data_IF_408834301545
#
_entry.id   IF_408834301545
#
_cell.length_a   1.000
_cell.length_b   1.000
_cell.length_c   1.000
_cell.angle_alpha   90.00
_cell.angle_beta   90.00
_cell.angle_gamma   90.00
#
_symmetry.space_group_name_H-M   'P 1'
#
loop_
_entity.id
_entity.type
_entity.pdbx_description
1 polymer ?
#
# COMPACT_ATOMS: atom_id res chain seq x y z
N UNK A 1 -55.70 -5.29 55.09
CA UNK A 1 -53.89 -4.84 55.64
C UNK A 1 -53.20 -6.22 55.97
N UNK A 2 -52.37 -6.41 54.98
CA UNK A 2 -51.87 -7.69 55.09
C UNK A 2 -50.40 -7.30 54.87
N UNK A 3 -49.64 -7.29 56.11
CA UNK A 3 -48.12 -7.21 56.27
C UNK A 3 -46.84 -8.23 55.43
N UNK A 4 -46.19 -7.60 54.22
CA UNK A 4 -45.41 -8.43 53.37
C UNK A 4 -44.06 -8.27 53.83
N UNK A 5 -43.33 -8.91 54.24
CA UNK A 5 -42.13 -8.24 54.97
C UNK A 5 -41.04 -9.33 54.23
N UNK A 6 -40.40 -8.36 53.24
CA UNK A 6 -39.23 -8.99 52.73
C UNK A 6 -37.99 -9.47 53.20
N UNK A 7 -37.81 -10.65 52.84
CA UNK A 7 -36.67 -11.19 53.03
C UNK A 7 -34.99 -10.33 52.60
N UNK A 8 -34.25 -10.19 53.93
CA UNK A 8 -32.97 -9.44 53.52
C UNK A 8 -32.09 -10.08 52.63
N UNK A 9 -31.44 -10.29 51.57
CA UNK A 9 -30.75 -10.79 50.91
C UNK A 9 -29.25 -10.88 50.67
N UNK A 10 -28.92 -11.28 51.67
CA UNK A 10 -26.91 -11.58 52.47
C UNK A 10 -26.78 -11.25 50.86
N UNK A 11 -25.94 -10.38 51.08
CA UNK A 11 -25.14 -10.02 49.95
C UNK A 11 -23.50 -11.31 50.00
N UNK A 12 -23.54 -12.23 49.48
CA UNK A 12 -22.37 -13.13 48.89
C UNK A 12 -21.36 -12.75 48.72
N UNK A 13 -20.39 -13.26 49.59
CA UNK A 13 -18.95 -12.44 49.15
C UNK A 13 -18.07 -13.42 48.22
N UNK A 14 -17.70 -12.61 47.01
CA UNK A 14 -17.59 -13.42 45.96
C UNK A 14 -16.27 -13.97 46.29
N UNK A 15 -16.43 -15.13 45.75
CA UNK A 15 -14.32 -15.91 46.24
C UNK A 15 -13.63 -15.54 45.25
N UNK A 16 -12.92 -15.14 45.54
CA UNK A 16 -11.18 -14.07 45.34
C UNK A 16 -10.70 -15.12 43.91
N UNK A 17 -10.87 -14.23 43.04
CA UNK A 17 -10.68 -14.74 41.51
C UNK A 17 -9.43 -15.41 41.81
N UNK A 18 -8.88 -16.47 41.54
CA UNK A 18 -7.62 -16.87 41.77
C UNK A 18 -6.47 -16.46 40.42
N UNK A 19 -5.81 -15.10 40.88
CA UNK A 19 -4.78 -15.02 40.11
C UNK A 19 -3.97 -16.06 39.34
N UNK A 20 -4.00 -15.84 38.49
CA UNK A 20 -3.52 -17.26 37.29
C UNK A 20 -2.09 -16.64 37.50
N UNK A 21 -1.09 -16.94 37.80
CA UNK A 21 0.08 -17.15 37.21
C UNK A 21 0.78 -17.27 35.96
N UNK A 22 0.66 -15.96 35.14
CA UNK A 22 0.80 -15.14 33.76
C UNK A 22 2.35 -15.76 33.34
N UNK A 23 3.30 -15.41 33.92
CA UNK A 23 4.33 -15.73 33.65
C UNK A 23 4.82 -16.68 32.88
N UNK A 24 5.34 -16.00 31.25
CA UNK A 24 6.01 -16.88 30.27
C UNK A 24 7.08 -16.53 29.53
N UNK A 25 7.60 -17.23 29.03
CA UNK A 25 8.53 -16.41 27.75
C UNK A 25 8.25 -16.27 26.40
N UNK A 26 8.55 -15.27 25.52
CA UNK A 26 7.92 -14.86 24.33
C UNK A 26 7.41 -15.77 23.62
N UNK A 27 8.59 -16.61 23.33
CA UNK A 27 8.31 -17.99 22.30
C UNK A 27 6.94 -18.56 22.69
N UNK A 28 6.72 -19.35 24.13
CA UNK A 28 5.35 -19.83 24.60
C UNK A 28 4.23 -18.90 24.38
N UNK A 29 4.59 -17.77 24.49
CA UNK A 29 3.34 -17.36 24.82
C UNK A 29 2.89 -17.17 23.59
N UNK A 30 3.49 -16.86 22.41
CA UNK A 30 3.03 -16.46 20.86
C UNK A 30 2.42 -17.97 20.51
N UNK A 31 3.04 -19.36 21.01
CA UNK A 31 2.50 -20.61 20.39
C UNK A 31 1.01 -20.94 21.52
N UNK A 32 0.91 -20.08 22.31
CA UNK A 32 -0.24 -20.49 23.52
C UNK A 32 0.13 -21.69 24.24
N UNK A 33 1.47 -21.82 24.05
CA UNK A 33 1.74 -23.28 25.04
C UNK A 33 2.46 -22.89 26.99
N UNK A 34 2.45 -23.95 27.91
CA UNK A 34 2.86 -23.85 28.79
C UNK A 34 4.32 -23.96 28.73
N UNK A 35 4.62 -22.74 29.89
CA UNK A 35 6.39 -22.22 30.19
C UNK A 35 6.50 -23.08 31.75
N UNK A 36 7.12 -23.98 31.49
CA UNK A 36 8.00 -24.85 32.67
C UNK A 36 9.45 -24.92 32.46
N UNK A 37 10.04 -24.72 33.73
CA UNK A 37 9.27 -24.15 34.99
C UNK A 37 9.15 -22.59 35.36
N UNK A 38 8.13 -22.50 36.23
CA UNK A 38 7.26 -21.10 36.11
C UNK A 38 8.60 -20.44 37.10
N UNK A 39 9.08 -20.76 37.96
CA UNK A 39 10.42 -20.05 38.34
C UNK A 39 11.30 -20.39 38.34
N UNK A 40 11.56 -19.84 37.56
CA UNK A 40 13.27 -19.85 36.62
C UNK A 40 13.85 -18.69 36.59
N UNK A 41 15.35 -18.82 36.53
CA UNK A 41 15.97 -17.34 36.92
C UNK A 41 16.87 -17.24 35.77
N UNK A 42 16.68 -15.95 35.24
CA UNK A 42 17.51 -15.53 34.16
C UNK A 42 18.80 -15.53 34.11
N UNK A 43 19.57 -16.42 33.35
CA UNK A 43 19.48 -17.19 31.76
C UNK A 43 19.19 -18.56 31.54
N UNK A 44 18.39 -19.17 32.52
CA UNK A 44 17.63 -20.25 32.01
C UNK A 44 16.56 -20.51 31.35
N UNK A 45 17.26 -21.29 30.48
CA UNK A 45 15.81 -21.59 29.59
C UNK A 45 14.54 -22.35 29.48
N UNK A 46 13.39 -22.23 29.51
CA UNK A 46 12.21 -22.86 29.52
C UNK A 46 12.37 -24.62 29.24
N UNK A 47 12.10 -25.65 29.52
CA UNK A 47 11.73 -26.85 28.76
C UNK A 47 11.59 -27.24 27.85
N UNK A 48 10.35 -26.69 27.35
CA UNK A 48 9.98 -26.97 26.08
C UNK A 48 10.66 -26.18 25.35
N UNK A 49 11.64 -24.30 24.98
CA UNK A 49 12.41 -24.11 24.65
C UNK A 49 13.79 -24.62 24.11
N UNK A 50 13.77 -25.49 25.39
CA UNK A 50 15.31 -26.38 25.08
C UNK A 50 14.81 -27.36 24.48
N UNK A 51 13.88 -28.46 24.66
CA UNK A 51 13.46 -29.19 23.46
C UNK A 51 12.80 -29.43 22.29
N UNK A 52 13.08 -28.11 21.73
CA UNK A 52 12.48 -27.82 20.38
C UNK A 52 13.80 -26.64 19.96
N UNK A 53 14.92 -26.52 20.66
CA UNK A 53 15.94 -25.73 20.05
C UNK A 53 15.31 -24.03 20.06
N UNK A 54 14.76 -23.55 20.82
CA UNK A 54 13.67 -22.50 20.46
C UNK A 54 14.79 -21.31 21.36
N UNK A 55 15.27 -19.87 20.86
CA UNK A 55 15.12 -18.85 21.59
C UNK A 55 14.08 -18.30 22.54
N UNK A 56 14.62 -18.56 23.75
CA UNK A 56 13.87 -17.99 24.97
C UNK A 56 14.38 -16.88 25.96
N UNK A 57 13.32 -16.42 25.96
CA UNK A 57 13.58 -15.31 26.91
C UNK A 57 13.68 -15.33 28.06
N UNK A 58 13.26 -13.94 29.11
CA UNK A 58 13.60 -13.98 30.15
C UNK A 58 11.72 -14.21 30.48
N UNK A 59 11.36 -14.77 31.75
CA UNK A 59 10.01 -14.84 32.29
C UNK A 59 9.62 -13.25 32.71
N UNK A 60 7.78 -12.97 31.08
CA UNK A 60 7.88 -11.94 31.54
C UNK A 60 6.03 -12.08 31.83
N UNK A 61 5.11 -10.76 32.67
CA UNK A 61 3.87 -10.95 32.43
C UNK A 61 3.07 -10.41 30.98
N UNK A 62 2.01 -10.73 30.61
CA UNK A 62 1.49 -10.05 29.59
C UNK A 62 1.73 -8.40 29.30
N UNK A 63 1.92 -7.80 30.49
CA UNK A 63 1.88 -6.25 30.48
C UNK A 63 3.43 -6.10 30.08
N UNK A 64 4.32 -6.67 30.60
CA UNK A 64 5.23 -6.82 30.36
C UNK A 64 5.85 -6.71 29.21
N UNK A 65 5.43 -7.35 28.42
CA UNK A 65 5.70 -8.13 26.91
C UNK A 65 5.03 -6.80 26.29
N UNK A 66 4.01 -5.98 26.28
CA UNK A 66 3.45 -5.22 25.75
C UNK A 66 3.99 -4.19 26.18
N UNK A 67 4.82 -3.46 27.47
CA UNK A 67 5.18 -2.79 27.49
C UNK A 67 6.63 -2.65 26.72
N UNK A 68 7.47 -3.96 26.44
CA UNK A 68 8.74 -3.74 26.07
C UNK A 68 8.49 -3.60 24.02
N UNK A 69 6.96 -4.37 23.41
CA UNK A 69 6.72 -3.77 22.30
C UNK A 69 6.67 -2.40 22.15
N UNK A 70 5.95 -2.02 23.01
CA UNK A 70 6.18 -0.15 22.84
C UNK A 70 7.17 0.25 23.17
N UNK A 71 8.12 0.37 24.08
CA UNK A 71 9.21 1.05 24.02
C UNK A 71 10.39 0.12 22.94
N UNK A 72 10.19 -0.85 22.56
CA UNK A 72 11.03 -0.90 21.17
C UNK A 72 10.26 -0.23 20.10
N UNK A 73 9.15 -0.07 19.85
CA UNK A 73 8.28 0.78 18.52
C UNK A 73 8.73 2.38 18.85
N UNK A 74 8.40 3.05 19.63
CA UNK A 74 9.38 4.42 20.27
C UNK A 74 10.33 4.62 20.28
N UNK A 75 11.33 3.13 20.38
CA UNK A 75 13.30 3.66 19.93
C UNK A 75 13.58 3.58 18.44
N UNK A 76 12.12 3.02 17.59
CA UNK A 76 12.51 2.54 16.12
C UNK A 76 11.42 3.90 15.51
N UNK A 77 10.66 5.23 16.03
CA UNK A 77 9.63 6.31 15.98
C UNK A 77 11.05 7.00 15.63
N UNK A 78 12.23 7.42 15.63
CA UNK A 78 13.07 7.95 15.34
C UNK A 78 13.33 8.15 13.92
N UNK A 79 12.95 8.50 13.05
CA UNK A 79 12.84 8.87 11.76
C UNK A 79 14.27 7.76 11.15
N UNK A 80 13.64 6.97 10.42
CA UNK A 80 14.85 6.10 9.58
C UNK A 80 15.77 7.22 9.74
N UNK A 81 16.93 7.13 9.78
CA UNK A 81 18.15 7.77 8.86
C UNK A 81 18.08 7.44 7.50
N UNK A 82 17.96 8.20 6.64
CA UNK A 82 18.11 8.17 5.14
C UNK A 82 18.97 8.12 4.92
N UNK A 83 19.70 6.76 4.22
CA UNK A 83 20.80 6.82 3.35
C UNK A 83 21.05 7.97 2.64
N UNK A 84 22.66 8.31 3.70
CA UNK A 84 23.36 9.24 2.63
C UNK A 84 23.55 8.94 1.22
N UNK A 85 23.82 7.87 0.88
CA UNK A 85 23.38 7.99 -0.51
C UNK A 85 22.55 8.61 -1.29
N UNK A 86 21.15 7.65 -0.66
CA UNK A 86 20.03 8.51 -1.52
C UNK A 86 19.30 9.24 -1.13
N UNK A 87 19.96 10.55 -0.62
CA UNK A 87 19.85 12.04 -0.34
C UNK A 87 20.67 12.43 -1.50
N UNK A 88 22.04 11.84 -1.69
CA UNK A 88 22.71 12.67 -2.55
C UNK A 88 22.52 12.29 -3.93
N UNK A 89 21.81 11.00 -4.62
CA UNK A 89 20.73 11.22 -5.77
C UNK A 89 19.69 12.01 -5.94
N UNK A 90 18.56 11.75 -5.03
CA UNK A 90 17.79 13.08 -5.41
C UNK A 90 17.94 14.12 -5.18
N UNK A 91 19.26 14.82 -4.51
CA UNK A 91 19.93 16.24 -5.16
C UNK A 91 20.30 16.23 -6.55
N UNK A 92 20.74 15.00 -7.08
CA UNK A 92 21.41 15.31 -8.15
C UNK A 92 20.26 15.41 -9.27
N UNK A 93 19.53 14.69 -9.12
CA UNK A 93 18.48 14.90 -10.14
C UNK A 93 17.52 16.09 -10.25
N UNK A 94 17.28 16.32 -9.22
CA UNK A 94 16.81 17.56 -8.85
C UNK A 94 17.47 19.01 -9.64
N UNK A 95 19.11 18.80 -9.33
CA UNK A 95 19.87 19.79 -9.96
C UNK A 95 19.96 19.66 -11.38
N UNK A 96 19.58 18.42 -11.83
CA UNK A 96 19.49 18.12 -13.61
C UNK A 96 18.21 18.99 -13.98
N UNK A 97 17.21 18.38 -13.42
CA UNK A 97 16.09 19.05 -13.60
C UNK A 97 16.01 20.91 -14.15
N UNK A 98 16.81 21.36 -12.73
CA UNK A 98 16.80 22.37 -12.73
C UNK A 98 17.66 23.44 -13.38
N UNK A 99 18.71 22.41 -14.02
CA UNK A 99 19.45 23.02 -15.25
C UNK A 99 18.96 22.88 -16.76
N UNK A 100 18.00 22.00 -17.16
CA UNK A 100 17.07 21.72 -17.91
C UNK A 100 16.47 22.73 -18.19
N UNK A 101 15.68 23.39 -17.19
CA UNK A 101 14.84 24.37 -16.83
C UNK A 101 15.45 25.72 -18.11
N UNK A 102 16.83 25.71 -17.02
CA UNK A 102 17.68 26.75 -16.89
C UNK A 102 17.63 27.07 -18.65
N UNK A 103 18.33 26.06 -19.10
CA UNK A 103 18.58 26.18 -20.45
C UNK A 103 17.52 26.65 -21.40
N UNK A 104 16.46 27.02 -21.26
CA UNK A 104 14.89 27.05 -22.09
C UNK A 104 14.67 28.78 -21.84
N UNK A 105 16.06 29.34 -21.58
CA UNK A 105 15.86 30.55 -21.75
C UNK A 105 14.82 31.33 -21.46
N UNK A 106 13.53 31.43 -20.32
CA UNK A 106 13.21 31.96 -20.03
C UNK A 106 13.18 33.33 -19.23
N UNK A 107 12.46 34.37 -19.80
CA UNK A 107 12.28 35.08 -18.91
C UNK A 107 11.98 35.40 -17.33
N UNK A 108 13.08 35.69 -16.60
CA UNK A 108 12.98 36.08 -15.01
C UNK A 108 11.64 35.96 -14.44
N UNK A 109 10.89 37.02 -15.15
CA UNK A 109 9.01 37.29 -14.28
C UNK A 109 8.09 35.84 -14.79
N UNK A 110 9.09 34.61 -15.69
CA UNK A 110 8.21 33.82 -16.16
C UNK A 110 8.64 32.64 -14.92
N UNK A 111 9.84 32.94 -14.32
CA UNK A 111 10.36 31.50 -13.37
C UNK A 111 9.94 31.92 -11.80
N UNK A 112 9.70 33.24 -11.59
CA UNK A 112 8.94 33.42 -10.60
C UNK A 112 7.74 33.08 -10.60
N UNK A 113 6.95 33.15 -11.68
CA UNK A 113 5.82 32.28 -11.94
C UNK A 113 5.37 30.94 -11.77
N UNK A 114 6.43 30.48 -12.32
CA UNK A 114 7.06 28.76 -12.38
C UNK A 114 7.78 27.83 -10.44
N UNK A 115 8.20 29.02 -9.96
CA UNK A 115 8.55 28.52 -9.01
C UNK A 115 7.41 27.77 -7.40
N UNK A 116 6.39 28.25 -7.90
CA UNK A 116 5.43 27.19 -6.71
C UNK A 116 5.12 26.08 -7.68
N UNK A 117 4.96 26.28 -8.69
CA UNK A 117 5.08 24.67 -9.24
C UNK A 117 5.68 24.02 -9.08
N UNK A 118 7.33 24.27 -9.35
CA UNK A 118 8.28 23.32 -9.45
C UNK A 118 8.92 23.29 -7.79
N UNK A 119 8.19 24.01 -7.01
CA UNK A 119 8.61 24.10 -5.39
C UNK A 119 7.27 22.68 -5.03
N UNK A 120 5.72 22.43 -5.34
CA UNK A 120 5.17 21.18 -5.30
C UNK A 120 5.75 20.37 -6.49
N UNK A 121 6.00 20.40 -7.30
CA UNK A 121 7.00 19.10 -7.85
C UNK A 121 8.03 18.49 -7.42
N UNK A 122 9.10 19.93 -6.46
CA UNK A 122 10.02 19.23 -5.69
C UNK A 122 9.33 18.05 -4.32
N UNK A 123 8.32 18.90 -3.85
CA UNK A 123 7.95 18.46 -2.55
C UNK A 123 7.26 16.98 -2.77
N UNK A 124 6.24 16.87 -3.87
CA UNK A 124 5.48 15.69 -4.67
C UNK A 124 6.82 14.84 -4.87
N UNK A 125 7.94 14.64 -5.28
CA UNK A 125 9.08 14.29 -5.84
C UNK A 125 9.88 13.58 -4.08
N UNK A 126 9.79 14.28 -3.52
CA UNK A 126 10.40 14.09 -1.93
C UNK A 126 9.29 13.00 -1.49
N UNK A 127 7.98 13.35 -1.55
CA UNK A 127 7.18 12.47 -1.10
C UNK A 127 7.41 10.90 -1.60
N UNK A 128 7.23 11.19 -2.61
CA UNK A 128 7.28 9.73 -3.82
C UNK A 128 8.50 8.98 -3.02
N UNK A 129 9.62 9.41 -3.42
CA UNK A 129 11.07 9.17 -2.79
C UNK A 129 10.99 8.19 -1.45
N UNK A 130 10.67 8.99 -0.58
CA UNK A 130 10.48 8.79 0.70
C UNK A 130 9.80 7.56 0.91
N UNK A 131 8.26 7.69 0.16
CA UNK A 131 7.16 6.89 0.50
C UNK A 131 7.96 5.22 0.15
N UNK A 132 8.90 5.24 -1.05
CA UNK A 132 9.20 4.16 -1.88
C UNK A 132 10.35 3.52 -1.11
N UNK A 133 11.30 4.57 -0.32
CA UNK A 133 12.63 4.00 0.86
C UNK A 133 11.67 3.43 1.91
N UNK A 134 10.49 3.58 2.30
CA UNK A 134 10.15 3.77 3.51
C UNK A 134 9.47 1.84 3.07
N UNK A 135 8.81 2.02 1.80
CA UNK A 135 7.82 0.66 1.57
C UNK A 135 9.49 -0.21 0.98
N UNK A 136 10.35 0.22 0.65
CA UNK A 136 11.38 -0.83 0.56
C UNK A 136 12.21 -1.31 1.58
N UNK A 137 12.31 -0.16 2.88
CA UNK A 137 12.91 -1.03 3.97
C UNK A 137 12.18 -1.67 5.02
N UNK A 138 10.91 -1.55 4.92
CA UNK A 138 10.02 -2.21 5.15
C UNK A 138 9.84 -3.75 4.54
N UNK A 139 10.27 -4.04 3.08
CA UNK A 139 10.18 -5.03 2.35
C UNK A 139 11.17 -5.64 2.79
N UNK A 140 12.43 -5.38 2.63
CA UNK A 140 13.74 -5.83 3.24
C UNK A 140 13.96 -6.25 4.77
N UNK A 141 13.14 -5.56 5.37
CA UNK A 141 13.09 -6.53 6.89
C UNK A 141 12.30 -7.61 7.18
N UNK A 142 11.21 -7.38 5.64
CA UNK A 142 10.75 -8.63 6.20
C UNK A 142 11.04 -10.01 4.94
N UNK A 143 11.87 -9.97 3.96
CA UNK A 143 12.26 -11.14 3.03
C UNK A 143 13.33 -11.18 3.67
N UNK A 144 14.09 -12.82 3.89
CA UNK A 144 15.34 -13.24 3.68
C UNK A 144 15.17 -13.69 2.18
N UNK A 145 15.67 -13.65 1.51
CA UNK A 145 17.20 -13.29 0.97
C UNK A 145 17.77 -12.04 0.69
N UNK A 146 19.47 -12.09 1.33
CA UNK A 146 20.06 -11.20 0.67
C UNK A 146 19.78 -10.63 -0.81
N UNK A 147 20.00 -11.25 -1.38
CA UNK A 147 19.70 -11.49 -2.79
C UNK A 147 18.86 -10.44 -3.24
N UNK A 148 17.82 -10.36 -2.95
CA UNK A 148 16.38 -9.89 -2.81
C UNK A 148 16.61 -8.33 -2.93
N UNK A 149 16.94 -7.80 -1.34
CA UNK A 149 18.20 -6.72 -0.95
C UNK A 149 18.51 -6.32 -2.06
N UNK A 150 19.80 -6.40 -2.26
CA UNK A 150 20.72 -6.05 -3.34
C UNK A 150 19.80 -6.31 -4.88
N UNK A 151 18.91 -6.59 -5.39
CA UNK A 151 18.63 -6.30 -6.33
C UNK A 151 17.06 -5.63 -5.99
N UNK A 152 16.97 -5.05 -5.14
CA UNK A 152 15.89 -3.90 -5.04
C UNK A 152 16.96 -2.35 -4.75
N UNK A 153 17.52 -2.22 -4.14
CA UNK A 153 18.88 -1.62 -4.23
C UNK A 153 19.39 -0.99 -5.24
N UNK A 154 19.98 -2.21 -6.54
CA UNK A 154 20.36 -2.03 -7.73
C UNK A 154 18.98 -1.66 -8.59
N UNK A 155 17.67 -1.77 -8.60
CA UNK A 155 16.48 -1.26 -9.28
C UNK A 155 16.23 -0.14 -8.54
N UNK A 156 16.71 0.53 -7.38
CA UNK A 156 16.53 1.64 -7.16
C UNK A 156 17.69 2.46 -7.58
N UNK A 157 18.28 2.69 -7.54
CA UNK A 157 19.51 2.71 -7.78
C UNK A 157 19.76 2.97 -9.48
N UNK A 158 19.02 2.03 -10.20
CA UNK A 158 19.19 1.78 -11.69
C UNK A 158 17.83 2.97 -12.34
N UNK A 159 16.85 3.40 -11.56
CA UNK A 159 15.81 2.92 -12.30
C UNK A 159 15.41 4.83 -12.90
N UNK A 160 16.44 5.88 -12.21
CA UNK A 160 16.71 7.20 -13.32
C UNK A 160 17.64 6.82 -14.70
N UNK A 161 18.62 5.60 -14.61
CA UNK A 161 18.95 5.49 -15.74
C UNK A 161 18.12 4.85 -16.69
N UNK A 162 17.09 3.97 -16.01
CA UNK A 162 16.37 3.43 -16.62
C UNK A 162 15.85 4.64 -18.00
N UNK A 163 14.72 5.54 -17.18
CA UNK A 163 14.35 6.56 -17.52
C UNK A 163 15.13 7.32 -18.77
N UNK A 164 16.09 7.70 -18.80
CA UNK A 164 17.03 7.88 -19.86
C UNK A 164 17.34 6.67 -21.15
N UNK A 165 17.46 5.56 -20.56
CA UNK A 165 17.78 4.82 -21.76
C UNK A 165 16.00 3.84 -22.42
N UNK A 166 15.55 3.84 -21.67
CA UNK A 166 14.33 3.17 -22.17
C UNK A 166 13.74 4.38 -23.42
N UNK A 167 14.38 5.39 -23.75
CA UNK A 167 14.10 6.12 -24.60
C UNK A 167 14.71 5.65 -26.03
N UNK A 168 15.82 4.68 -26.20
CA UNK A 168 16.28 4.18 -26.66
C UNK A 168 16.44 2.44 -26.85
N UNK A 169 16.47 1.72 -27.66
CA UNK A 169 16.07 0.09 -27.94
C UNK A 169 16.85 -0.57 -27.60
N UNK A 170 16.53 -0.83 -25.83
CA UNK A 170 17.70 -1.89 -25.19
C UNK A 170 16.35 -3.11 -24.82
N UNK A 171 16.12 -4.01 -25.61
CA UNK A 171 15.09 -5.02 -25.55
C UNK A 171 15.88 -6.01 -24.06
N UNK A 172 16.79 -6.09 -24.45
CA UNK A 172 17.91 -7.24 -23.18
C UNK A 172 17.08 -6.62 -21.44
N UNK A 173 16.87 -5.47 -21.21
CA UNK A 173 16.32 -4.69 -19.99
C UNK A 173 15.17 -4.88 -19.87
N UNK A 174 13.87 -4.83 -21.00
CA UNK A 174 12.44 -5.07 -20.97
C UNK A 174 12.77 -6.16 -20.87
N UNK A 175 13.22 -7.28 -21.83
CA UNK A 175 12.99 -8.66 -21.38
C UNK A 175 13.44 -9.43 -19.47
N UNK A 176 14.80 -8.35 -19.66
CA UNK A 176 14.72 -9.06 -17.66
C UNK A 176 13.43 -8.50 -16.94
N UNK A 177 12.93 -7.33 -16.92
CA UNK A 177 12.03 -6.82 -16.04
C UNK A 177 11.04 -7.60 -16.78
N UNK A 178 10.46 -8.44 -18.00
CA UNK A 178 9.11 -8.69 -18.32
C UNK A 178 9.61 -10.41 -17.35
N UNK A 179 10.52 -10.94 -17.74
CA UNK A 179 10.99 -12.28 -16.98
C UNK A 179 10.68 -12.04 -15.17
N UNK A 180 11.24 -11.13 -14.83
CA UNK A 180 11.22 -10.69 -13.12
C UNK A 180 9.65 -10.72 -12.94
N UNK A 181 8.79 -9.85 -13.66
CA UNK A 181 7.53 -9.98 -13.51
C UNK A 181 6.79 -11.31 -13.83
N UNK A 182 6.85 -11.55 -14.82
CA UNK A 182 6.78 -13.26 -15.14
C UNK A 182 6.56 -14.02 -13.83
N UNK A 183 7.57 -14.13 -13.63
CA UNK A 183 8.41 -14.91 -11.96
C UNK A 183 7.30 -14.27 -10.85
N UNK A 184 7.29 -12.81 -10.69
CA UNK A 184 6.07 -12.02 -9.73
C UNK A 184 4.88 -12.79 -9.76
N UNK A 185 4.24 -13.27 -10.60
CA UNK A 185 3.10 -13.86 -10.99
C UNK A 185 2.41 -15.12 -10.45
N UNK A 186 3.82 -16.12 -10.19
CA UNK A 186 4.11 -16.97 -9.27
C UNK A 186 4.07 -17.29 -8.00
N UNK A 187 3.20 -17.77 -7.54
CA UNK A 187 2.71 -17.32 -6.08
C UNK A 187 3.28 -17.98 -5.10
N UNK A 188 4.47 -19.62 -5.43
CA UNK A 188 4.73 -20.01 -5.21
C UNK A 188 6.50 -19.66 -4.99
N UNK A 189 6.91 -18.42 -5.24
CA UNK A 189 8.38 -18.50 -5.76
C UNK A 189 8.31 -17.24 -4.62
N UNK A 190 9.84 -17.55 -3.90
CA UNK A 190 10.22 -16.83 -2.81
C UNK A 190 10.47 -15.49 -3.99
N UNK A 191 10.00 -14.44 -2.58
CA UNK A 191 9.85 -13.23 -3.40
C UNK A 191 8.57 -12.41 -4.46
N UNK A 192 7.87 -13.19 -4.83
CA UNK A 192 6.64 -12.47 -5.47
C UNK A 192 6.00 -11.62 -4.86
N UNK A 193 6.11 -11.21 -3.82
CA UNK A 193 5.67 -9.72 -2.91
C UNK A 193 6.53 -8.49 -3.46
N UNK A 194 7.91 -8.71 -3.83
CA UNK A 194 8.74 -8.06 -4.79
C UNK A 194 8.10 -7.71 -5.83
N UNK A 195 8.09 -8.81 -6.54
CA UNK A 195 8.08 -8.55 -8.46
C UNK A 195 6.79 -8.31 -8.20
N UNK A 196 5.74 -7.90 -7.46
CA UNK A 196 4.56 -7.40 -7.77
C UNK A 196 4.60 -5.91 -7.33
N UNK A 197 5.53 -5.67 -6.25
CA UNK A 197 5.67 -3.70 -6.04
C UNK A 197 6.51 -3.32 -6.89
N UNK A 198 7.44 -4.30 -7.81
CA UNK A 198 8.45 -3.74 -8.97
C UNK A 198 7.54 -3.69 -10.02
N UNK A 199 6.65 -4.46 -10.52
CA UNK A 199 5.27 -4.34 -11.11
C UNK A 199 5.01 -2.91 -10.91
N UNK A 200 3.89 -2.36 -9.57
CA UNK A 200 2.80 -1.61 -9.22
C UNK A 200 4.08 -0.24 -9.92
N UNK A 201 5.02 -0.13 -9.15
CA UNK A 201 6.26 0.78 -9.34
C UNK A 201 6.50 1.34 -10.90
N UNK A 202 6.77 0.04 -12.06
CA UNK A 202 6.82 0.16 -13.55
C UNK A 202 5.26 0.24 -14.21
N UNK A 203 3.89 0.03 -13.34
CA UNK A 203 2.38 0.60 -13.87
C UNK A 203 2.89 1.99 -13.78
N UNK A 204 3.08 2.14 -12.49
CA UNK A 204 2.77 3.33 -11.91
C UNK A 204 3.69 4.46 -13.08
N UNK A 205 4.76 4.57 -13.26
CA UNK A 205 5.87 5.29 -14.24
C UNK A 205 5.82 4.95 -15.67
N UNK A 206 5.01 4.14 -16.53
CA UNK A 206 5.08 3.49 -17.88
C UNK A 206 4.05 2.82 -18.07
N UNK A 207 2.24 3.27 -18.02
CA UNK A 207 1.19 2.51 -18.03
C UNK A 207 0.64 1.95 -19.44
N UNK A 208 1.41 3.25 -20.28
CA UNK A 208 1.16 2.61 -21.84
C UNK A 208 2.16 1.40 -22.38
N UNK A 209 3.60 1.47 -21.87
CA UNK A 209 4.39 0.33 -22.35
C UNK A 209 4.36 -0.89 -21.74
N UNK A 210 3.51 -0.95 -20.27
CA UNK A 210 3.06 -2.31 -19.64
C UNK A 210 1.50 -2.95 -20.09
N UNK A 211 0.67 -1.93 -20.84
CA UNK A 211 -0.61 -2.38 -20.93
C UNK A 211 -0.52 -2.97 -22.37
N UNK A 212 0.50 -2.74 -23.24
CA UNK A 212 0.37 -3.26 -24.37
C UNK A 212 0.75 -4.70 -24.90
N UNK A 213 1.24 -5.57 -23.73
CA UNK A 213 1.32 -6.61 -24.09
C UNK A 213 0.87 -7.94 -23.84
N UNK A 214 -0.30 -7.74 -23.05
CA UNK A 214 -1.56 -8.44 -22.68
C UNK A 214 -2.06 -8.86 -23.99
N UNK A 215 -1.20 -9.34 -25.31
CA UNK A 215 -2.06 -9.83 -26.08
C UNK A 215 -2.40 -11.40 -25.99
N UNK A 216 -3.04 -12.06 -25.28
CA UNK A 216 -3.31 -13.19 -25.67
C UNK A 216 -4.04 -13.79 -26.98
N UNK A 217 -3.97 -15.39 -27.15
CA UNK A 217 -4.61 -15.69 -28.50
C UNK A 217 -5.62 -15.70 -29.01
N UNK A 218 -5.99 -14.82 -29.94
CA UNK A 218 -7.16 -14.52 -30.82
C UNK A 218 -8.73 -15.23 -30.02
N UNK A 219 -9.10 -14.32 -29.54
CA UNK A 219 -10.46 -14.85 -29.40
C UNK A 219 -10.95 -13.29 -29.93
N UNK A 220 -12.38 -13.89 -31.12
CA UNK A 220 -13.02 -13.31 -32.27
C UNK A 220 -13.20 -11.90 -31.31
N UNK A 221 -13.13 -10.64 -31.89
CA UNK A 221 -14.09 -9.45 -31.63
C UNK A 221 -15.28 -9.58 -31.40
N UNK A 222 -16.25 -8.74 -31.12
CA UNK A 222 -17.46 -8.79 -30.96
C UNK A 222 -17.70 -7.54 -31.80
N UNK A 223 -18.29 -7.54 -33.19
CA UNK A 223 -19.09 -6.38 -33.40
C UNK A 223 -20.12 -5.66 -32.77
N UNK A 224 -19.59 -4.35 -33.28
CA UNK A 224 -21.06 -3.87 -32.30
C UNK A 224 -22.62 -3.97 -32.94
N UNK A 225 -23.40 -4.55 -32.27
CA UNK A 225 -24.59 -4.46 -32.51
C UNK A 225 -25.38 -3.21 -31.88
N UNK A 226 -26.27 -2.41 -32.35
CA UNK A 226 -26.77 -0.92 -32.26
C UNK A 226 -28.12 -0.91 -31.20
N UNK A 227 -27.27 -1.39 -29.86
CA UNK A 227 -28.70 -1.32 -28.49
C UNK A 227 -27.45 -0.58 -27.68
N UNK A 228 -26.55 -0.57 -27.54
CA UNK A 228 -25.79 0.63 -26.48
C UNK A 228 -26.12 -0.49 -25.11
N UNK A 229 -25.59 -1.40 -25.08
CA UNK A 229 -25.54 -2.50 -23.97
C UNK A 229 -23.99 -2.82 -23.53
N UNK A 230 -23.54 -2.15 -22.80
CA UNK A 230 -22.08 -2.54 -22.08
C UNK A 230 -21.88 -3.80 -21.43
N UNK A 231 -21.69 -4.77 -22.57
CA UNK A 231 -21.19 -6.17 -21.53
C UNK A 231 -19.92 -5.71 -20.91
N UNK A 232 -19.64 -5.48 -19.73
CA UNK A 232 -18.25 -5.24 -19.52
C UNK A 232 -18.23 -6.61 -18.76
N UNK A 233 -17.96 -7.37 -19.26
CA UNK A 233 -17.10 -8.97 -19.06
C UNK A 233 -15.80 -8.87 -18.75
N UNK A 234 -15.63 -7.50 -17.49
CA UNK A 234 -13.91 -7.15 -17.05
C UNK A 234 -13.56 -7.78 -16.61
N UNK A 235 -12.79 -9.20 -16.05
CA UNK A 235 -11.92 -9.02 -14.83
C UNK A 235 -12.53 -9.12 -13.31
N UNK A 236 -13.42 -9.65 -13.23
CA UNK A 236 -13.46 -9.61 -11.30
C UNK A 236 -12.45 -10.10 -10.68
N UNK A 237 -11.12 -10.10 -10.94
CA UNK A 237 -10.12 -10.07 -10.41
C UNK A 237 -9.28 -9.40 -9.48
N UNK A 238 -9.47 -7.66 -9.96
CA UNK A 238 -8.65 -6.90 -9.51
C UNK A 238 -9.78 -6.12 -8.92
N UNK A 239 -10.02 -6.01 -7.43
CA UNK A 239 -11.10 -5.71 -6.48
C UNK A 239 -11.39 -3.97 -7.08
N UNK A 240 -11.11 -3.45 -7.99
CA UNK A 240 -11.61 -2.30 -8.69
C UNK A 240 -13.14 -2.10 -9.00
N UNK A 241 -13.99 -0.52 -8.47
CA UNK A 241 -15.26 -0.75 -8.87
C UNK A 241 -15.16 -0.27 -10.16
N UNK A 242 -15.92 -0.66 -11.07
CA UNK A 242 -16.57 -0.05 -12.52
C UNK A 242 -16.00 1.27 -12.77
N UNK A 243 -16.47 2.15 -11.73
CA UNK A 243 -16.83 3.28 -11.61
C UNK A 243 -14.61 3.96 -11.85
N UNK A 244 -14.17 3.26 -10.99
CA UNK A 244 -12.78 3.35 -10.57
C UNK A 244 -12.03 3.67 -12.34
N UNK A 245 -12.40 2.09 -12.88
CA UNK A 245 -12.11 1.62 -14.23
C UNK A 245 -12.22 2.53 -15.38
N UNK A 246 -13.42 3.24 -15.05
CA UNK A 246 -14.17 4.11 -16.44
C UNK A 246 -13.35 5.36 -15.79
N UNK A 247 -13.31 6.05 -15.08
CA UNK A 247 -12.43 7.15 -14.63
C UNK A 247 -11.17 7.63 -15.18
N UNK A 248 -10.56 5.97 -14.71
CA UNK A 248 -9.29 6.11 -15.30
C UNK A 248 -9.21 6.02 -16.72
N UNK A 249 -10.15 5.10 -17.32
CA UNK A 249 -9.83 5.15 -19.20
C UNK A 249 -9.95 6.44 -19.61
N UNK A 250 -10.36 7.10 -19.14
CA UNK A 250 -10.86 8.44 -19.85
C UNK A 250 -9.94 9.51 -20.27
N UNK A 251 -9.56 9.70 -21.28
CA UNK A 251 -8.27 10.88 -21.49
C UNK A 251 -8.99 11.96 -20.83
N UNK A 252 -7.26 12.93 -20.55
CA UNK A 252 -7.83 13.75 -19.25
C UNK A 252 -8.79 15.28 -20.55
N UNK A 253 -8.66 15.17 -21.31
CA UNK A 253 -9.37 16.11 -22.17
C UNK A 253 -10.73 16.13 -22.13
N UNK A 254 -11.11 14.33 -21.61
CA UNK A 254 -12.55 14.31 -22.36
C UNK A 254 -13.43 15.05 -21.15
N UNK A 255 -14.66 15.53 -21.74
CA UNK A 255 -15.50 16.25 -21.14
C UNK A 255 -16.97 14.93 -20.88
N UNK A 256 -16.38 14.76 -19.26
CA UNK A 256 -17.55 13.43 -19.02
C UNK A 256 -19.08 14.28 -17.84
N UNK A 257 -20.10 14.30 -18.76
CA UNK A 257 -21.26 14.50 -18.55
C UNK A 257 -21.71 14.20 -17.14
N UNK A 258 -22.51 15.43 -16.21
CA UNK A 258 -23.10 14.71 -14.97
C UNK A 258 -23.64 13.81 -15.09
N UNK A 259 -24.53 13.54 -16.22
CA UNK A 259 -25.91 13.19 -16.66
C UNK A 259 -25.53 11.24 -16.64
N UNK A 260 -24.01 11.54 -17.48
CA UNK A 260 -23.56 9.75 -17.83
C UNK A 260 -22.56 9.75 -16.49
N UNK A 261 -22.21 10.46 -15.59
CA UNK A 261 -22.27 9.49 -14.07
C UNK A 261 -23.28 8.93 -13.33
N UNK A 262 -24.32 9.68 -13.11
CA UNK A 262 -25.43 9.76 -12.46
C UNK A 262 -25.92 7.98 -13.24
N UNK A 263 -25.77 7.87 -14.58
CA UNK A 263 -26.80 6.64 -15.03
C UNK A 263 -25.47 5.35 -14.86
N UNK A 264 -24.34 6.09 -14.61
CA UNK A 264 -23.60 4.51 -14.17
C UNK A 264 -23.81 4.52 -12.63
N UNK A 265 -23.91 5.53 -11.92
CA UNK A 265 -23.98 5.25 -10.40
C UNK A 265 -25.68 5.00 -10.13
N UNK A 266 -26.39 4.75 -10.44
CA UNK A 266 -28.18 4.10 -10.43
C UNK A 266 -28.04 2.77 -11.27
N UNK A 267 -26.98 2.22 -12.29
CA UNK A 267 -26.93 0.41 -12.15
C UNK A 267 -26.12 -0.12 -11.27
N UNK A 268 -25.79 0.95 -10.17
CA UNK A 268 -24.14 0.36 -9.12
C UNK A 268 -25.11 -0.54 -8.24
N UNK A 269 -24.91 -2.25 -7.93
CA UNK A 269 -25.90 -3.23 -7.31
C UNK A 269 -26.01 -2.44 -5.58
N UNK A 270 -24.50 -1.72 -5.29
CA UNK A 270 -25.31 -1.41 -4.15
C UNK A 270 -24.29 0.22 -3.46
N UNK A 271 -24.55 0.95 -2.38
CA UNK A 271 -24.49 2.04 -2.13
C UNK A 271 -23.00 2.67 -1.66
N UNK A 272 -22.40 1.10 -0.80
CA UNK A 272 -21.04 0.95 -0.91
C UNK A 272 -20.27 0.86 -1.77
N UNK A 273 -20.29 0.61 -2.97
CA UNK A 273 -19.31 1.06 -4.27
C UNK A 273 -18.51 2.30 -4.36
N UNK A 274 -19.08 3.49 -3.85
CA UNK A 274 -18.66 4.73 -4.08
C UNK A 274 -17.81 5.22 -3.01
N UNK A 275 -17.63 4.19 -2.21
CA UNK A 275 -16.80 4.86 -1.19
C UNK A 275 -15.66 3.60 -0.95
N UNK A 276 -15.57 2.26 -2.05
CA UNK A 276 -15.07 1.79 -2.32
C UNK A 276 -13.18 1.86 -2.88
N UNK A 277 -12.21 2.13 -1.74
CA UNK A 277 -11.42 2.27 -2.07
C UNK A 277 -10.73 1.01 -3.37
N UNK A 278 -9.77 1.93 -4.22
CA UNK A 278 -8.59 1.09 -5.24
C UNK A 278 -7.45 0.44 -4.47
N UNK A 279 -6.98 -0.30 -4.86
CA UNK A 279 -5.96 -0.99 -4.42
C UNK A 279 -4.34 0.70 -3.92
N UNK A 280 -4.63 1.91 -4.30
CA UNK A 280 -3.97 2.73 -4.11
C UNK A 280 -4.73 3.73 -3.02
N UNK A 281 -5.81 3.51 -2.27
CA UNK A 281 -6.86 4.01 -1.19
C UNK A 281 -7.18 5.13 -1.87
N UNK A 282 -7.84 5.08 -3.13
CA UNK A 282 -8.41 6.01 -3.61
C UNK A 282 -9.66 6.22 -3.91
N UNK A 283 -11.05 6.60 -4.19
CA UNK A 283 -12.06 6.31 -4.05
C UNK A 283 -12.65 7.10 -5.61
N UNK A 284 -13.86 6.94 -5.94
CA UNK A 284 -14.09 7.23 -7.53
C UNK A 284 -14.01 9.07 -7.31
N UNK A 285 -14.01 9.58 -6.11
CA UNK A 285 -14.31 11.14 -6.05
C UNK A 285 -12.87 11.34 -6.36
N UNK A 286 -11.66 10.75 -5.57
CA UNK A 286 -10.59 10.69 -5.59
C UNK A 286 -9.77 11.17 -7.15
N UNK A 287 -10.12 10.31 -7.82
CA UNK A 287 -9.92 9.71 -9.52
C UNK A 287 -10.33 11.06 -10.29
N UNK A 288 -11.52 11.17 -9.73
CA UNK A 288 -12.46 12.35 -11.13
C UNK A 288 -11.96 13.56 -10.49
N UNK A 289 -11.46 14.07 -8.99
CA UNK A 289 -11.14 15.10 -8.47
C UNK A 289 -9.20 15.36 -9.52
N UNK A 290 -8.48 14.28 -9.15
CA UNK A 290 -7.34 14.65 -9.81
C UNK A 290 -7.02 14.60 -11.58
N UNK A 291 -8.16 14.28 -12.01
CA UNK A 291 -8.46 14.13 -13.46
C UNK A 291 -9.07 15.14 -14.43
N UNK A 292 -9.63 16.87 -12.89
CA UNK A 292 -10.42 17.70 -13.27
C UNK A 292 -11.62 17.24 -14.09
N UNK A 293 -12.20 15.70 -13.69
CA UNK A 293 -13.47 15.86 -14.18
C UNK A 293 -14.86 16.43 -13.19
N UNK A 294 -14.95 17.81 -13.41
CA UNK A 294 -15.69 18.32 -12.46
C UNK A 294 -17.34 18.02 -12.28
N UNK A 295 -17.68 17.34 -13.93
CA UNK A 295 -19.08 16.90 -13.91
C UNK A 295 -19.34 15.70 -12.57
N UNK A 296 -18.42 14.67 -12.85
CA UNK A 296 -18.37 13.15 -12.14
C UNK A 296 -18.06 13.99 -10.69
N UNK A 297 -17.40 14.60 -10.00
CA UNK A 297 -17.17 14.81 -8.91
C UNK A 297 -18.55 15.53 -8.69
N UNK A 298 -18.96 16.08 -8.59
CA UNK A 298 -20.15 16.87 -8.85
C UNK A 298 -21.46 15.68 -8.66
N UNK A 299 -21.88 14.83 -9.59
CA UNK A 299 -22.85 13.77 -9.32
C UNK A 299 -22.01 12.80 -8.21
N UNK A 300 -20.91 12.31 -8.19
CA UNK A 300 -20.35 11.64 -6.78
C UNK A 300 -21.19 12.31 -5.86
N UNK A 301 -20.55 13.38 -5.18
CA UNK A 301 -20.93 14.49 -4.11
C UNK A 301 -22.37 14.89 -3.88
N UNK A 302 -23.32 14.82 -4.78
CA UNK A 302 -24.47 14.84 -5.16
C UNK A 302 -25.09 13.65 -4.45
N UNK A 303 -24.74 12.82 -4.93
CA UNK A 303 -25.32 10.87 -4.73
C UNK A 303 -24.87 10.44 -3.36
N UNK A 304 -23.66 10.94 -2.66
CA UNK A 304 -23.15 10.76 -1.00
C UNK A 304 -24.52 11.65 -0.23
N UNK A 305 -24.76 12.70 -0.74
CA UNK A 305 -25.63 13.56 -0.13
C UNK A 305 -27.52 13.25 0.12
N UNK A 306 -27.35 12.93 -1.14
CA UNK A 306 -28.94 12.42 -1.10
C UNK A 306 -29.07 11.00 -0.56
N UNK A 307 -28.22 10.79 -0.09
CA UNK A 307 -28.30 9.24 0.22
C UNK A 307 -27.98 9.54 1.72
N UNK A 308 -27.31 10.47 2.25
CA UNK A 308 -27.51 10.80 4.08
C UNK A 308 -28.61 11.26 4.39
N UNK A 309 -29.89 11.48 3.72
CA UNK A 309 -30.75 11.97 3.75
C UNK A 309 -31.90 11.49 3.81
#
# INVERSE_FOLDING_TARGET
MADRSEPERTGGVGAPTRQLNYLKCIQCRVDKQKCEPKEREWPEKCKRCISKDLECSENMSAEDQRARVQLMEEDTSLPPRVDPLLEQFAELEMETAEKDLRALQLPPSYLDHLQPALDKARSSQIEERDFIILTSVKIIQASPPHSITLALLTFIELLPYLEEKLSTDTSDLYDSLVFLLAKANDAATPGASMARFIRKVLLLRYPEKFNATAAEPSVRTPTLDGQGNYGLAVDRFLCRPDLHVFLESQPPTAVISEREIWDMIENLPTCQDLHTQDALGRTALHIACARNFDGAARALLSSALQRLA
#
